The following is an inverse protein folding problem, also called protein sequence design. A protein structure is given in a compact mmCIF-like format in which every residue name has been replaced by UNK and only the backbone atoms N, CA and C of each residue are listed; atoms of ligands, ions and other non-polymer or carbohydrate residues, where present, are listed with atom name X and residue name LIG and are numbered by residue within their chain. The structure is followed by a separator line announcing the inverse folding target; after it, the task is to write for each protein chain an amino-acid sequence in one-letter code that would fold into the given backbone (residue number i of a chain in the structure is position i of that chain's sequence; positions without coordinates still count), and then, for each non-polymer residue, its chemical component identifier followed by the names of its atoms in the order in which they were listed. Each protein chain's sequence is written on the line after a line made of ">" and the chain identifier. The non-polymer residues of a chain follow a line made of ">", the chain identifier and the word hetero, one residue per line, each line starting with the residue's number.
data_IF_000133396605
#
_entry.id   IF_000133396605
#
_cell.length_a   1.000
_cell.length_b   1.000
_cell.length_c   1.000
_cell.angle_alpha   90.00
_cell.angle_beta   90.00
_cell.angle_gamma   90.00
#
_symmetry.space_group_name_H-M   'P 1'
#
loop_
_entity.id
_entity.type
_entity.pdbx_description
1 polymer ?
#
# COMPACT_ATOMS: atom_id res chain seq x y z
N UNK A 1 46.92 -22.47 -12.82
CA UNK A 1 47.74 -23.56 -11.38
C UNK A 1 47.47 -25.12 -11.86
N UNK A 2 48.27 -25.84 -12.35
CA UNK A 2 48.45 -27.33 -13.19
C UNK A 2 47.41 -28.42 -11.95
N UNK A 3 45.83 -28.50 -12.66
CA UNK A 3 45.04 -28.96 -11.46
C UNK A 3 45.86 -31.12 -11.71
N UNK A 4 46.63 -30.96 -12.12
CA UNK A 4 47.63 -32.61 -12.47
C UNK A 4 48.53 -33.19 -11.57
N UNK A 5 48.84 -32.36 -10.20
CA UNK A 5 49.22 -32.61 -9.12
C UNK A 5 48.44 -32.74 -7.90
N UNK A 6 47.20 -32.90 -7.92
CA UNK A 6 45.80 -33.30 -7.15
C UNK A 6 45.75 -34.79 -6.92
N UNK A 7 46.04 -35.51 -5.82
CA UNK A 7 45.60 -36.69 -5.60
C UNK A 7 43.80 -37.06 -6.01
N UNK A 8 43.26 -38.49 -5.97
CA UNK A 8 42.25 -38.92 -6.16
C UNK A 8 41.13 -37.75 -5.17
N UNK A 9 41.37 -38.27 -3.98
CA UNK A 9 40.29 -37.68 -3.27
C UNK A 9 40.72 -36.16 -3.10
N UNK A 10 41.75 -35.57 -3.16
CA UNK A 10 41.75 -33.85 -3.39
C UNK A 10 40.97 -32.97 -4.59
N UNK A 11 41.05 -34.02 -5.39
CA UNK A 11 39.99 -33.77 -6.51
C UNK A 11 38.50 -33.24 -6.55
N UNK A 12 38.25 -34.99 -5.36
CA UNK A 12 36.72 -35.30 -4.79
C UNK A 12 36.46 -34.06 -3.75
N UNK A 13 37.49 -34.26 -3.35
CA UNK A 13 36.69 -33.19 -1.71
C UNK A 13 36.39 -31.66 -2.64
N UNK A 14 37.56 -31.39 -3.23
CA UNK A 14 37.00 -30.00 -4.25
C UNK A 14 35.82 -29.70 -5.05
N UNK A 15 35.63 -30.82 -5.84
CA UNK A 15 34.51 -31.08 -6.28
C UNK A 15 33.04 -31.06 -5.15
N UNK A 16 32.68 -31.46 -4.67
CA UNK A 16 31.72 -31.82 -3.27
C UNK A 16 32.01 -30.15 -2.92
N UNK A 17 33.20 -29.42 -2.58
CA UNK A 17 33.03 -28.26 -2.07
C UNK A 17 32.71 -27.30 -2.53
N UNK A 18 33.08 -27.36 -4.31
CA UNK A 18 31.84 -26.17 -5.18
C UNK A 18 30.57 -26.55 -5.32
N UNK A 19 29.95 -27.80 -4.80
CA UNK A 19 28.52 -27.58 -5.04
C UNK A 19 27.83 -27.44 -3.74
N UNK A 20 28.80 -27.21 -2.18
CA UNK A 20 28.29 -27.26 -1.29
C UNK A 20 28.61 -25.26 -1.38
N UNK A 21 29.38 -24.87 -2.00
CA UNK A 21 29.68 -23.52 -1.96
C UNK A 21 28.28 -22.70 -2.84
N UNK A 22 28.13 -23.58 -3.94
CA UNK A 22 26.59 -22.82 -4.44
C UNK A 22 25.44 -22.81 -4.04
N UNK A 23 25.60 -24.03 -2.98
CA UNK A 23 23.97 -24.59 -2.76
C UNK A 23 24.52 -23.12 -1.77
N UNK A 24 24.98 -22.89 -0.81
CA UNK A 24 24.94 -21.82 0.23
C UNK A 24 24.82 -20.19 -0.37
N UNK A 25 25.82 -20.36 -1.69
CA UNK A 25 25.75 -19.08 -2.19
C UNK A 25 24.09 -18.39 -2.88
N UNK A 26 23.67 -19.79 -3.67
CA UNK A 26 22.00 -19.22 -3.98
C UNK A 26 20.97 -19.42 -2.97
N UNK A 27 20.96 -19.98 -1.90
CA UNK A 27 20.96 -19.58 -0.28
C UNK A 27 20.54 -18.61 -0.24
N UNK A 28 21.57 -18.06 0.29
CA UNK A 28 21.87 -16.73 0.55
C UNK A 28 21.37 -15.88 -0.21
N UNK A 29 21.55 -15.44 -1.53
CA UNK A 29 20.66 -14.29 -2.68
C UNK A 29 19.26 -14.85 -2.31
N UNK A 30 18.81 -16.36 -2.27
CA UNK A 30 17.35 -16.47 -1.87
C UNK A 30 16.88 -16.40 -1.33
N UNK A 31 17.13 -15.98 0.33
CA UNK A 31 16.90 -15.31 1.29
C UNK A 31 17.20 -13.91 1.13
N UNK A 32 18.15 -13.27 0.64
CA UNK A 32 18.44 -11.33 0.29
C UNK A 32 17.05 -11.18 -0.34
N UNK A 33 16.46 -11.46 -1.66
CA UNK A 33 15.74 -11.32 -2.63
C UNK A 33 14.43 -11.74 -1.59
N UNK A 34 13.95 -12.69 -1.00
CA UNK A 34 12.91 -12.87 -0.32
C UNK A 34 12.50 -11.91 0.97
N UNK A 35 13.51 -11.59 1.48
CA UNK A 35 13.42 -10.01 2.54
C UNK A 35 13.09 -8.74 1.87
N UNK A 36 14.19 -8.97 0.24
CA UNK A 36 13.14 -7.14 0.01
C UNK A 36 11.80 -7.57 -1.18
N UNK A 37 11.55 -8.68 -0.99
CA UNK A 37 9.79 -8.74 -1.57
C UNK A 37 9.41 -8.43 -0.33
N UNK A 38 9.49 -9.38 0.85
CA UNK A 38 8.66 -9.11 2.07
C UNK A 38 8.69 -7.20 2.54
N UNK A 39 9.55 -6.68 2.15
CA UNK A 39 9.75 -5.45 2.90
C UNK A 39 9.01 -4.18 1.80
N UNK A 40 8.97 -4.81 0.83
CA UNK A 40 8.19 -3.93 -0.72
C UNK A 40 6.71 -4.57 -0.57
N UNK A 41 6.76 -5.92 -0.03
CA UNK A 41 4.54 -6.27 0.28
C UNK A 41 4.60 -5.31 2.13
N UNK A 42 5.67 -5.33 2.57
CA UNK A 42 4.82 -4.31 4.00
C UNK A 42 4.62 -3.22 3.07
N UNK A 43 5.14 -2.28 2.54
CA UNK A 43 5.08 -1.00 2.61
C UNK A 43 3.44 -0.90 1.61
N UNK A 44 3.17 -2.14 0.18
CA UNK A 44 2.63 -2.32 -0.17
C UNK A 44 1.14 -2.29 0.66
N UNK A 45 1.56 -3.16 1.77
CA UNK A 45 -0.17 -3.70 2.16
C UNK A 45 -0.36 -2.11 3.13
N UNK A 46 0.70 -2.10 3.97
CA UNK A 46 0.63 -1.31 5.32
C UNK A 46 0.44 0.51 4.81
N UNK A 47 0.85 0.70 4.02
CA UNK A 47 0.68 2.35 3.67
C UNK A 47 -0.04 2.37 2.00
N UNK A 48 0.27 1.84 1.22
CA UNK A 48 -0.14 1.88 -0.35
C UNK A 48 -1.95 1.62 0.02
N UNK A 49 -2.14 0.62 0.61
CA UNK A 49 -3.43 -0.07 0.21
C UNK A 49 -4.32 0.66 1.61
N UNK A 50 -3.46 1.28 2.23
CA UNK A 50 -4.70 2.22 3.14
C UNK A 50 -4.78 3.65 2.35
N UNK A 51 -4.04 4.21 1.80
CA UNK A 51 -4.15 5.41 1.25
C UNK A 51 -5.31 5.78 -0.04
N UNK A 52 -4.81 4.13 -0.69
CA UNK A 52 -6.15 3.52 -1.79
C UNK A 52 -7.35 3.58 -1.07
N UNK A 53 -7.71 2.91 0.16
CA UNK A 53 -8.70 2.68 1.06
C UNK A 53 -9.33 3.92 1.09
N UNK A 54 -8.85 5.28 1.26
CA UNK A 54 -9.07 6.40 1.74
C UNK A 54 -9.14 7.35 0.55
N UNK A 55 -8.70 7.00 0.02
CA UNK A 55 -8.81 8.05 -1.62
C UNK A 55 -10.28 6.92 -2.32
N UNK A 56 -10.97 6.02 -2.44
CA UNK A 56 -11.96 5.24 -2.56
C UNK A 56 -12.99 5.87 -2.14
N UNK A 57 -12.89 6.08 -0.29
CA UNK A 57 -13.89 6.30 0.77
C UNK A 57 -13.83 7.78 0.34
N UNK A 58 -12.98 9.06 -0.26
CA UNK A 58 -13.44 9.83 -0.47
C UNK A 58 -14.34 10.15 -1.61
N UNK A 59 -14.17 9.58 -3.04
CA UNK A 59 -14.87 9.47 -4.03
C UNK A 59 -16.19 8.86 -3.35
N UNK A 60 -16.42 8.16 -2.82
CA UNK A 60 -17.81 7.53 -2.54
C UNK A 60 -18.50 8.08 -1.84
N UNK A 61 -17.56 8.69 -1.04
CA UNK A 61 -18.75 9.68 -0.12
C UNK A 61 -19.29 10.90 -0.58
N UNK A 62 -18.29 11.57 -1.68
CA UNK A 62 -18.45 12.65 -2.26
C UNK A 62 -19.52 12.09 -3.60
N UNK A 63 -19.45 11.36 -3.98
CA UNK A 63 -20.50 10.78 -5.16
C UNK A 63 -21.72 10.43 -4.70
N UNK A 64 -21.95 10.09 -3.60
CA UNK A 64 -22.88 9.98 -2.89
C UNK A 64 -23.96 10.91 -2.08
N UNK A 65 -23.04 11.88 -1.67
CA UNK A 65 -23.74 12.62 -1.37
C UNK A 65 -24.01 14.13 -2.19
N UNK A 66 -23.62 13.74 -3.38
CA UNK A 66 -24.34 14.27 -4.71
C UNK A 66 -25.40 14.25 -5.04
N UNK A 67 -25.51 12.39 -5.03
CA UNK A 67 -26.96 11.83 -5.25
C UNK A 67 -28.19 12.15 -3.97
N UNK A 68 -27.55 12.22 -2.53
CA UNK A 68 -28.29 12.78 -1.54
C UNK A 68 -28.48 14.27 -1.70
N UNK A 69 -28.15 14.60 -1.97
CA UNK A 69 -28.68 16.17 -2.43
C UNK A 69 -29.77 16.71 -3.54
N UNK A 70 -29.44 15.79 -4.63
CA UNK A 70 -30.52 15.73 -5.99
C UNK A 70 -31.77 14.97 -4.63
N UNK A 71 -31.94 13.96 -4.23
CA UNK A 71 -33.21 13.59 -3.03
C UNK A 71 -33.75 14.40 -2.07
N UNK A 72 -32.45 15.44 -1.45
CA UNK A 72 -33.10 16.69 -0.55
C UNK A 72 -33.83 17.35 -1.71
N UNK A 73 -33.74 18.04 -2.65
CA UNK A 73 -34.31 18.79 -3.86
C UNK A 73 -35.60 18.36 -4.31
N UNK A 74 -35.39 16.72 -4.79
CA UNK A 74 -36.56 16.53 -5.25
C UNK A 74 -37.83 15.48 -4.86
N UNK A 75 -37.44 15.87 -2.38
CA UNK A 75 -38.29 15.24 -2.02
C UNK A 75 -39.71 15.88 -1.95
N UNK A 76 -40.52 15.16 -1.65
CA UNK A 76 -42.16 15.91 -1.67
C UNK A 76 -42.65 16.29 -0.49
N UNK A 77 -41.87 15.73 0.61
CA UNK A 77 -42.17 16.07 1.84
C UNK A 77 -40.92 15.88 2.94
N UNK A 78 -41.24 17.16 3.82
CA UNK A 78 -40.09 17.02 5.16
C UNK A 78 -39.21 15.95 5.52
N UNK A 79 -40.12 14.76 5.49
CA UNK A 79 -39.58 13.48 6.15
C UNK A 79 -38.77 13.04 4.91
N UNK A 80 -39.10 12.98 4.10
CA UNK A 80 -38.33 11.99 2.91
C UNK A 80 -37.02 13.62 2.91
N UNK A 81 -36.74 14.54 2.32
CA UNK A 81 -35.76 15.66 2.67
C UNK A 81 -34.99 15.21 3.81
N UNK A 82 -35.32 14.99 5.69
CA UNK A 82 -34.65 14.82 6.85
C UNK A 82 -33.66 14.02 6.12
N UNK A 83 -34.70 12.81 5.49
CA UNK A 83 -33.73 11.52 5.88
C UNK A 83 -32.18 11.25 4.78
N UNK A 84 -32.92 12.47 3.52
CA UNK A 84 -32.09 12.52 2.60
C UNK A 84 -30.36 13.88 3.62
N UNK A 85 -31.27 14.29 4.26
CA UNK A 85 -29.69 15.41 5.31
C UNK A 85 -28.88 14.40 6.10
N UNK A 86 -30.18 13.38 6.71
CA UNK A 86 -29.30 12.31 7.50
C UNK A 86 -28.35 11.47 7.13
N UNK A 87 -28.78 11.39 5.70
CA UNK A 87 -27.49 10.65 5.05
C UNK A 87 -26.43 11.56 4.64
N UNK A 88 -26.73 12.56 4.05
CA UNK A 88 -25.34 13.54 3.68
C UNK A 88 -24.63 13.79 4.95
N UNK A 89 -25.24 13.61 6.44
CA UNK A 89 -24.52 13.80 7.58
C UNK A 89 -23.66 12.90 8.00
N UNK A 90 -24.16 11.51 7.29
CA UNK A 90 -23.18 10.38 8.15
C UNK A 90 -22.23 10.06 6.98
N UNK A 91 -22.84 10.42 5.23
CA UNK A 91 -21.07 10.50 4.74
C UNK A 91 -20.09 11.77 4.92
N UNK A 92 -20.79 12.58 5.89
CA UNK A 92 -19.78 13.79 5.47
C UNK A 92 -18.77 13.20 6.82
N UNK A 93 -19.53 12.33 8.14
CA UNK A 93 -18.46 12.14 8.91
C UNK A 93 -17.74 10.88 8.47
N UNK A 94 -18.17 9.86 7.58
CA UNK A 94 -16.93 8.93 6.86
C UNK A 94 -15.87 9.73 5.73
N UNK A 95 -16.61 10.75 5.20
CA UNK A 95 -15.33 11.61 4.80
C UNK A 95 -14.05 11.96 5.18
N UNK A 96 -14.55 12.72 7.05
CA UNK A 96 -14.03 13.32 7.65
C UNK A 96 -13.40 11.86 8.42
N UNK A 97 -13.76 11.17 8.74
CA UNK A 97 -12.86 9.82 9.24
C UNK A 97 -11.91 9.91 8.42
N UNK A 98 -12.42 9.42 7.29
CA UNK A 98 -11.07 9.14 6.18
C UNK A 98 -10.05 9.66 6.34
N UNK A 99 -10.46 11.44 6.08
CA UNK A 99 -9.56 12.71 5.53
C UNK A 99 -8.64 12.62 6.82
N UNK A 100 -8.99 12.91 8.17
CA UNK A 100 -8.06 12.71 9.21
C UNK A 100 -7.19 11.76 9.06
N UNK A 101 -7.72 10.25 8.91
CA UNK A 101 -6.19 9.38 8.67
C UNK A 101 -5.28 9.65 7.97
N UNK A 102 -6.19 9.85 6.16
CA UNK A 102 -4.95 10.56 4.95
C UNK A 102 -4.34 10.97 5.86
N UNK A 103 -4.10 12.32 6.40
CA UNK A 103 -3.79 13.29 6.79
C UNK A 103 -2.54 12.90 7.85
N UNK A 104 -2.81 11.64 8.33
CA UNK A 104 -1.87 11.38 9.85
C UNK A 104 -0.78 10.63 8.62
N UNK A 105 -1.15 9.61 7.89
CA UNK A 105 -0.39 9.36 7.09
C UNK A 105 0.68 10.14 5.97
N UNK A 106 0.23 11.25 5.61
CA UNK A 106 0.67 12.25 5.03
C UNK A 106 1.11 13.41 5.84
N UNK A 107 1.32 13.58 7.22
CA UNK A 107 2.24 13.63 7.85
C UNK A 107 3.47 13.37 7.81
N UNK A 108 3.46 11.84 7.59
CA UNK A 108 4.75 11.21 7.91
C UNK A 108 5.55 10.67 6.76
N UNK A 109 6.94 11.82 6.26
CA UNK A 109 7.10 11.81 5.26
C UNK A 109 7.89 10.49 5.10
N UNK A 110 8.20 9.48 5.89
CA UNK A 110 8.79 8.37 5.15
C UNK A 110 7.46 7.42 4.88
N UNK A 111 6.68 7.71 4.58
CA UNK A 111 5.45 7.30 4.12
C UNK A 111 4.82 7.99 2.68
N UNK A 112 5.32 8.89 2.85
CA UNK A 112 4.95 9.60 1.36
C UNK A 112 5.69 10.29 0.33
N UNK A 113 5.77 10.17 -0.95
CA UNK A 113 6.65 10.64 -1.64
C UNK A 113 6.26 12.14 -2.01
N UNK A 114 7.40 12.90 -3.13
CA UNK A 114 7.24 14.20 -2.85
C UNK A 114 5.82 14.45 -4.29
N UNK A 115 5.96 13.32 -5.55
CA UNK A 115 4.90 13.55 -6.13
C UNK A 115 3.26 13.69 -5.36
N UNK A 116 3.11 12.09 -4.36
CA UNK A 116 1.93 12.10 -3.77
C UNK A 116 1.82 13.70 -2.23
N UNK A 117 2.36 14.28 -2.17
CA UNK A 117 2.48 15.13 -1.57
C UNK A 117 1.73 16.54 -2.37
N UNK A 118 2.71 16.77 -3.85
CA UNK A 118 1.67 17.54 -4.68
C UNK A 118 0.13 17.17 -4.69
N UNK A 119 0.35 16.21 -5.29
CA UNK A 119 -1.15 16.16 -5.68
C UNK A 119 -2.49 15.55 -4.24
N UNK A 120 -2.11 15.65 -3.08
CA UNK A 120 -3.24 15.66 -2.14
C UNK A 120 -2.78 17.15 -1.35
N UNK A 121 -2.04 18.09 -1.82
CA UNK A 121 -2.18 19.24 -1.83
C UNK A 121 -3.12 19.98 -2.08
N UNK A 122 -3.77 19.50 -3.76
CA UNK A 122 -4.78 19.91 -4.78
C UNK A 122 -5.79 19.29 -4.25
N UNK A 123 -6.31 18.47 -3.23
CA UNK A 123 -7.40 18.34 -2.80
C UNK A 123 -7.75 18.62 -1.43
N UNK A 124 -6.51 19.04 -0.94
CA UNK A 124 -7.06 19.48 1.27
C UNK A 124 -7.16 20.82 0.76
N UNK A 125 -7.64 22.04 -0.73
CA UNK A 125 -8.07 23.01 -0.85
C UNK A 125 -9.19 22.42 -0.83
#
# INVERSE_FOLDING_TARGET
>A
MRLSRLSITQRLVAGFFVVIMGIVLVTALGVERVAQINDRLTVINDVNSLKQRYAIAFRGSVHDRSIAVRDVVLADTPEEASTAIDKINTLTQAYTTAATAQDKIFADPAMVNDAERGDYATIAD
#
